data_IF_740842949578
#
_entry.id   IF_740842949578
#
_cell.length_a   1.000
_cell.length_b   1.000
_cell.length_c   1.000
_cell.angle_alpha   90.00
_cell.angle_beta   90.00
_cell.angle_gamma   90.00
#
_symmetry.space_group_name_H-M   'P 1'
#
loop_
_entity.id
_entity.type
_entity.pdbx_description
1 polymer ?
#
# COMPACT_ATOMS: atom_id res chain seq x y z
N UNK A 1 14.14 -17.94 5.22
CA UNK A 1 15.23 -17.58 5.75
C UNK A 1 15.58 -17.65 7.01
N UNK A 2 16.48 -18.26 7.79
CA UNK A 2 16.56 -18.22 9.21
C UNK A 2 17.75 -17.24 9.63
N UNK A 3 17.69 -16.86 10.61
CA UNK A 3 18.72 -15.84 10.76
C UNK A 3 19.27 -14.66 10.89
N UNK A 4 20.25 -14.22 11.36
CA UNK A 4 20.93 -12.38 11.16
C UNK A 4 20.51 -11.88 9.47
N UNK A 5 20.24 -12.33 8.86
CA UNK A 5 20.10 -11.80 7.48
C UNK A 5 18.50 -11.61 7.34
N UNK A 6 18.09 -12.33 7.53
CA UNK A 6 16.45 -12.13 7.18
C UNK A 6 15.68 -11.07 7.91
N UNK A 7 16.43 -10.60 9.62
CA UNK A 7 16.63 -9.65 10.34
C UNK A 7 17.24 -8.24 9.14
N UNK A 8 17.99 -8.52 8.89
CA UNK A 8 19.02 -7.40 8.24
C UNK A 8 18.07 -6.81 7.05
N UNK A 9 17.29 -7.69 6.27
CA UNK A 9 16.38 -7.27 5.13
C UNK A 9 15.32 -7.05 5.72
N UNK A 10 14.36 -7.14 6.61
CA UNK A 10 13.43 -6.92 7.19
C UNK A 10 13.88 -5.35 7.44
N UNK A 11 14.60 -5.16 8.24
CA UNK A 11 15.09 -3.68 8.80
C UNK A 11 15.31 -3.12 7.37
N UNK A 12 15.95 -3.29 6.76
CA UNK A 12 16.31 -2.65 5.52
C UNK A 12 14.92 -2.34 4.76
N UNK A 13 13.64 -3.25 4.47
CA UNK A 13 12.70 -2.83 4.19
C UNK A 13 11.45 -1.97 4.68
N UNK A 14 11.93 -2.36 6.35
CA UNK A 14 10.92 -1.03 7.22
C UNK A 14 11.56 0.14 7.19
N UNK A 15 12.88 0.33 6.70
CA UNK A 15 13.01 2.28 7.06
C UNK A 15 12.16 2.84 6.43
N UNK A 16 11.78 2.39 5.16
CA UNK A 16 10.55 3.73 4.94
C UNK A 16 9.32 3.85 5.67
N UNK A 17 9.29 2.89 6.09
CA UNK A 17 7.47 2.85 6.91
C UNK A 17 7.86 3.81 8.24
N UNK A 18 9.17 3.70 8.82
CA UNK A 18 9.92 4.69 9.80
C UNK A 18 10.45 6.46 9.35
N UNK A 19 9.69 6.92 8.23
CA UNK A 19 9.98 8.00 7.37
C UNK A 19 8.54 8.80 7.84
N UNK A 20 8.57 9.63 8.35
CA UNK A 20 7.51 10.31 8.91
C UNK A 20 6.93 10.83 7.29
N UNK A 21 5.00 11.12 7.68
CA UNK A 21 4.74 10.97 6.17
C UNK A 21 5.09 12.65 5.41
N UNK A 22 5.12 13.61 6.24
CA UNK A 22 5.68 15.04 5.54
C UNK A 22 6.64 14.95 4.83
N UNK A 23 7.87 14.09 5.38
CA UNK A 23 8.89 14.02 5.05
C UNK A 23 9.38 13.34 3.76
N UNK A 24 8.23 11.99 3.72
CA UNK A 24 8.45 11.30 2.71
C UNK A 24 7.63 12.05 1.36
N UNK A 25 6.31 12.59 1.47
CA UNK A 25 6.64 13.93 0.46
C UNK A 25 7.32 14.65 -0.28
N UNK A 26 7.93 15.17 1.06
CA UNK A 26 9.49 15.97 0.62
C UNK A 26 10.39 15.90 -0.28
N UNK A 27 10.83 13.72 0.26
CA UNK A 27 11.87 13.20 -0.32
C UNK A 27 10.96 13.10 -1.76
N UNK A 28 9.73 12.89 -2.24
CA UNK A 28 9.27 12.75 -3.41
C UNK A 28 9.42 13.71 -4.40
N UNK A 29 9.06 15.31 -3.61
CA UNK A 29 9.61 16.69 -4.54
C UNK A 29 10.87 16.74 -5.05
N UNK A 30 11.52 16.36 -4.61
CA UNK A 30 13.28 16.67 -4.60
C UNK A 30 13.99 15.26 -5.58
N UNK A 31 13.30 14.16 -5.62
CA UNK A 31 13.53 12.72 -5.99
C UNK A 31 12.79 13.39 -7.81
N UNK A 32 11.97 13.48 -7.84
CA UNK A 32 10.81 13.91 -8.87
C UNK A 32 11.46 15.15 -10.12
N UNK A 33 12.19 15.69 -9.29
CA UNK A 33 12.93 16.93 -10.16
C UNK A 33 13.76 16.44 -10.95
N UNK A 34 13.18 17.31 -11.87
CA UNK A 34 13.90 16.97 -13.57
C UNK A 34 15.18 17.42 -13.71
N UNK A 35 15.95 18.50 -12.86
CA UNK A 35 16.82 19.38 -12.79
C UNK A 35 17.67 19.10 -11.72
N UNK A 36 17.26 18.38 -10.54
CA UNK A 36 18.32 17.58 -9.53
C UNK A 36 17.99 16.15 -8.82
N UNK A 37 16.85 16.18 -9.22
CA UNK A 37 15.97 14.62 -8.34
C UNK A 37 16.99 13.66 -9.18
N UNK A 38 17.00 12.71 -8.48
CA UNK A 38 17.92 11.20 -9.28
C UNK A 38 16.74 10.76 -10.07
N UNK A 39 15.67 11.00 -10.00
CA UNK A 39 14.24 10.16 -10.47
C UNK A 39 14.15 11.06 -11.98
N UNK A 40 14.13 12.18 -11.62
CA UNK A 40 13.55 13.16 -12.82
C UNK A 40 14.92 13.33 -13.58
N UNK A 41 16.04 13.72 -13.08
CA UNK A 41 16.89 13.43 -13.83
C UNK A 41 17.45 12.78 -14.54
N UNK A 42 17.29 11.35 -14.38
CA UNK A 42 17.33 10.36 -14.91
C UNK A 42 16.72 10.15 -16.15
N UNK A 43 14.99 10.52 -16.31
CA UNK A 43 14.16 10.01 -17.16
C UNK A 43 14.52 11.51 -18.17
N UNK A 44 15.30 12.47 -17.99
CA UNK A 44 15.63 13.30 -18.73
C UNK A 44 16.65 12.74 -19.70
N UNK A 45 17.83 12.49 -18.68
CA UNK A 45 19.21 11.83 -19.55
C UNK A 45 18.61 10.49 -20.27
N UNK A 46 17.68 9.91 -20.11
CA UNK A 46 16.83 8.85 -21.27
C UNK A 46 16.10 9.40 -22.43
N UNK A 47 15.76 10.77 -22.42
CA UNK A 47 14.92 11.63 -23.46
C UNK A 47 13.39 11.57 -23.11
N UNK A 48 13.18 11.01 -21.77
CA UNK A 48 11.55 10.96 -21.31
C UNK A 48 10.98 12.18 -20.82
N UNK A 49 10.48 12.84 -21.35
CA UNK A 49 9.75 14.23 -20.84
C UNK A 49 9.30 13.86 -19.21
N UNK A 50 9.56 14.04 -18.15
CA UNK A 50 8.86 13.91 -16.99
C UNK A 50 8.64 15.20 -16.15
N UNK A 51 7.12 15.37 -15.81
CA UNK A 51 7.05 16.53 -14.74
C UNK A 51 5.62 16.15 -14.15
N UNK A 52 6.12 15.94 -12.80
CA UNK A 52 4.94 15.69 -12.04
C UNK A 52 3.84 16.52 -11.44
N UNK A 53 4.81 17.99 -11.81
CA UNK A 53 4.22 19.13 -11.58
C UNK A 53 3.32 20.29 -12.80
N UNK A 54 4.05 19.13 -13.79
CA UNK A 54 2.66 19.90 -15.02
C UNK A 54 2.19 19.18 -15.65
N UNK A 55 2.52 17.80 -15.52
CA UNK A 55 1.39 16.86 -16.30
C UNK A 55 0.56 15.60 -14.94
N UNK A 56 -0.75 15.61 -15.63
CA UNK A 56 -1.65 14.97 -14.49
C UNK A 56 -1.73 13.34 -14.49
N UNK A 57 -0.80 12.91 -15.65
CA UNK A 57 -0.50 11.62 -15.35
C UNK A 57 0.83 11.20 -14.66
N UNK A 58 1.17 12.05 -14.95
CA UNK A 58 2.84 11.79 -14.03
C UNK A 58 2.49 12.28 -12.91
N UNK A 59 1.84 13.14 -12.39
CA UNK A 59 1.26 13.77 -10.93
C UNK A 59 1.03 12.45 -10.65
N UNK A 60 -0.22 11.78 -10.91
CA UNK A 60 -1.00 10.40 -10.60
C UNK A 60 0.32 9.15 -10.40
N UNK A 61 0.85 8.65 -11.41
CA UNK A 61 2.19 7.62 -11.12
C UNK A 61 3.09 8.26 -10.63
N UNK A 62 3.26 9.24 -9.75
CA UNK A 62 4.28 9.61 -8.82
C UNK A 62 3.68 9.40 -7.58
N UNK A 63 2.46 9.59 -6.64
CA UNK A 63 1.66 9.49 -6.04
C UNK A 63 1.49 7.98 -5.89
N UNK A 64 0.93 7.10 -6.99
CA UNK A 64 0.87 5.95 -6.75
C UNK A 64 2.18 5.14 -6.82
N UNK A 65 3.16 5.39 -6.89
CA UNK A 65 4.80 4.91 -6.62
C UNK A 65 4.81 5.22 -5.57
N UNK A 66 5.30 6.49 -4.86
CA UNK A 66 5.04 6.74 -3.53
C UNK A 66 4.69 6.20 -2.63
N UNK A 67 2.97 5.77 -2.57
CA UNK A 67 2.52 5.20 -1.41
C UNK A 67 2.70 3.76 -1.77
N UNK A 68 2.86 3.14 -2.74
CA UNK A 68 3.08 2.04 -3.19
C UNK A 68 4.62 1.78 -2.10
N UNK A 69 5.33 2.33 -2.80
CA UNK A 69 7.00 2.52 -2.09
C UNK A 69 7.18 2.71 -0.52
N UNK A 70 6.22 3.56 0.00
CA UNK A 70 5.90 3.64 1.57
C UNK A 70 5.81 2.51 2.26
N UNK A 71 4.30 2.08 1.65
CA UNK A 71 3.31 1.14 2.55
C UNK A 71 3.84 -0.74 1.88
N UNK A 72 4.40 -1.40 0.77
CA UNK A 72 4.70 -1.94 0.35
C UNK A 72 5.47 -3.06 1.88
N UNK A 73 6.87 -2.34 2.84
CA UNK A 73 7.34 -3.02 4.01
C UNK A 73 6.31 -3.60 5.11
N UNK A 74 5.03 -2.81 5.28
CA UNK A 74 3.94 -3.28 6.04
C UNK A 74 3.40 -4.70 5.43
N UNK A 75 3.41 -4.83 4.51
CA UNK A 75 2.97 -5.78 3.43
C UNK A 75 3.39 -6.82 3.64
N UNK A 76 5.06 -6.33 3.62
CA UNK A 76 6.04 -7.61 3.47
C UNK A 76 6.23 -8.08 5.26
N UNK A 77 6.10 -7.29 6.07
CA UNK A 77 6.33 -7.24 7.45
C UNK A 77 5.13 -8.30 8.11
N UNK A 78 3.73 -8.07 7.73
CA UNK A 78 3.22 -9.40 7.84
C UNK A 78 3.16 -10.54 7.18
N UNK A 79 4.05 -10.48 5.99
CA UNK A 79 3.61 -11.67 4.57
C UNK A 79 4.75 -12.49 5.46
N UNK A 80 5.86 -12.09 5.98
CA UNK A 80 6.78 -12.71 6.83
C UNK A 80 6.69 -13.45 7.96
N UNK A 81 5.83 -12.96 8.97
CA UNK A 81 5.31 -13.03 10.05
C UNK A 81 4.42 -14.53 9.82
N UNK A 82 3.58 -14.32 8.42
CA UNK A 82 2.21 -15.48 8.03
C UNK A 82 3.18 -16.66 7.47
N UNK A 83 4.53 -16.24 7.23
CA UNK A 83 5.05 -17.35 6.33
C UNK A 83 6.07 -18.10 7.83
N UNK A 84 6.58 -17.42 8.79
CA UNK A 84 6.57 -17.79 9.97
C UNK A 84 5.65 -18.68 10.69
N UNK A 85 4.49 -18.71 10.68
CA UNK A 85 3.25 -19.55 11.65
C UNK A 85 3.28 -21.01 10.85
N UNK A 86 3.71 -20.93 9.30
CA UNK A 86 3.79 -22.31 8.95
C UNK A 86 4.16 -23.40 9.26
N UNK A 87 4.24 -24.33 9.69
CA UNK A 87 4.65 -25.54 11.00
C UNK A 87 5.82 -26.15 9.54
N UNK A 88 7.17 -26.90 9.78
CA UNK A 88 8.03 -26.75 9.13
C UNK A 88 7.62 -28.11 8.48
N UNK A 89 6.38 -29.45 8.78
CA UNK A 89 6.01 -30.48 8.50
C UNK A 89 5.37 -30.24 7.25
N UNK A 90 4.78 -28.97 6.71
CA UNK A 90 4.36 -28.60 5.62
C UNK A 90 5.52 -28.98 4.12
N UNK A 91 6.52 -28.34 4.52
CA UNK A 91 7.84 -27.87 3.85
C UNK A 91 8.29 -29.06 3.68
N UNK A 92 8.65 -30.07 4.95
CA UNK A 92 8.99 -31.26 4.89
C UNK A 92 8.38 -32.51 3.77
N UNK A 93 7.24 -32.49 4.29
CA UNK A 93 5.95 -33.08 3.26
C UNK A 93 6.41 -33.11 1.41
N UNK A 94 6.30 -31.58 1.66
CA UNK A 94 6.75 -30.93 0.28
C UNK A 94 7.64 -31.22 -0.69
N UNK A 95 8.93 -31.43 -0.03
CA UNK A 95 10.14 -32.28 -0.27
C UNK A 95 10.26 -33.98 -0.54
N UNK A 96 9.47 -34.28 0.48
CA UNK A 96 9.06 -35.78 0.42
C UNK A 96 8.80 -36.44 -1.05
N UNK A 97 7.65 -35.29 -2.01
CA UNK A 97 6.43 -35.19 -2.68
C UNK A 97 7.41 -34.79 -3.74
N UNK A 98 8.77 -34.28 -3.98
CA UNK A 98 9.41 -33.37 -5.05
C UNK A 98 8.82 -32.30 -5.75
N UNK A 99 8.52 -31.29 -5.14
CA UNK A 99 7.37 -30.48 -4.98
C UNK A 99 8.27 -29.11 -5.18
N UNK A 100 8.05 -28.19 -6.71
CA UNK A 100 9.13 -27.32 -6.87
C UNK A 100 8.98 -25.91 -5.80
N UNK A 101 9.68 -24.95 -6.07
CA UNK A 101 9.80 -23.70 -5.28
C UNK A 101 7.98 -22.71 -5.42
N UNK A 102 7.84 -23.25 -6.53
CA UNK A 102 6.85 -22.29 -6.88
C UNK A 102 5.53 -23.30 -6.70
N UNK A 103 5.26 -24.30 -7.02
CA UNK A 103 4.32 -25.46 -6.08
C UNK A 103 4.29 -25.15 -4.73
N UNK A 104 5.73 -25.16 -3.74
CA UNK A 104 5.55 -24.60 -2.28
C UNK A 104 4.89 -23.49 -2.05
N UNK A 105 5.31 -22.34 -2.96
CA UNK A 105 4.79 -20.68 -2.91
C UNK A 105 2.80 -21.11 -3.12
N UNK A 106 2.53 -21.33 -4.10
CA UNK A 106 1.36 -21.27 -4.99
C UNK A 106 0.56 -22.34 -3.92
N UNK A 107 0.79 -23.60 -3.15
CA UNK A 107 -0.34 -24.50 -2.78
C UNK A 107 -0.13 -24.70 -1.70
N UNK A 108 0.92 -24.02 -0.61
CA UNK A 108 1.30 -24.35 0.96
C UNK A 108 1.42 -22.79 0.94
N UNK A 109 2.79 -21.79 0.85
CA UNK A 109 2.58 -20.11 1.27
C UNK A 109 1.23 -19.65 1.21
N UNK A 110 0.80 -19.51 -0.22
CA UNK A 110 -0.39 -18.33 -0.34
C UNK A 110 -1.21 -18.41 0.42
N UNK A 111 -2.05 -20.16 0.63
CA UNK A 111 -3.16 -20.37 0.89
C UNK A 111 -2.93 -20.56 2.51
N UNK A 112 -2.11 -20.40 3.36
CA UNK A 112 -1.70 -20.41 4.29
C UNK A 112 -1.69 -19.45 4.45
N UNK A 113 -0.84 -18.14 3.94
CA UNK A 113 -0.74 -16.59 4.00
C UNK A 113 -1.84 -15.80 4.30
N UNK A 114 -3.18 -16.70 3.28
CA UNK A 114 -4.22 -16.09 3.01
C UNK A 114 -5.03 -15.07 4.30
N UNK A 115 -5.20 -15.43 5.45
CA UNK A 115 -5.91 -14.40 6.74
C UNK A 115 -4.65 -13.38 6.77
N UNK A 116 -3.58 -13.85 6.96
CA UNK A 116 -2.88 -12.61 6.85
C UNK A 116 -3.03 -11.18 5.80
N UNK A 117 -2.54 -12.07 4.61
CA UNK A 117 -2.35 -11.03 3.51
C UNK A 117 -4.17 -10.33 3.59
N UNK A 118 -5.19 -10.63 3.78
CA UNK A 118 -6.40 -10.28 3.78
C UNK A 118 -6.13 -9.23 5.13
N UNK A 119 -5.87 -9.22 6.02
CA UNK A 119 -5.97 -7.84 6.78
C UNK A 119 -5.16 -6.95 6.50
N UNK A 120 -3.57 -7.34 5.66
CA UNK A 120 -3.47 -6.52 5.01
C UNK A 120 -3.64 -5.84 3.89
N UNK A 121 -4.08 -6.06 3.22
CA UNK A 121 -5.19 -5.66 2.50
C UNK A 121 -6.26 -5.06 2.70
N UNK A 122 -6.90 -5.01 3.65
CA UNK A 122 -8.17 -4.50 4.42
C UNK A 122 -7.53 -3.04 5.24
N UNK A 123 -6.34 -3.55 5.67
CA UNK A 123 -5.66 -2.28 6.43
C UNK A 123 -5.29 -1.14 5.45
N UNK A 124 -4.67 -1.67 4.30
CA UNK A 124 -4.34 -0.77 3.17
C UNK A 124 -5.15 0.13 2.32
N UNK A 125 -6.83 -1.11 2.29
CA UNK A 125 -7.68 -0.20 1.30
C UNK A 125 -8.36 0.58 2.31
N UNK A 126 -8.44 0.53 3.66
CA UNK A 126 -9.16 1.47 4.47
C UNK A 126 -7.87 2.78 4.71
N UNK A 127 -6.49 2.35 4.41
CA UNK A 127 -5.76 3.97 4.93
C UNK A 127 -5.96 4.51 3.73
N UNK A 128 -5.79 4.15 2.18
CA UNK A 128 -5.99 4.21 0.92
C UNK A 128 -7.31 5.48 0.71
N UNK A 129 -8.23 5.36 1.17
CA UNK A 129 -9.26 6.32 1.31
C UNK A 129 -9.05 7.79 2.12
N UNK A 130 -7.82 7.16 3.36
CA UNK A 130 -7.92 8.26 4.69
C UNK A 130 -6.44 9.13 4.28
N UNK A 131 -5.13 8.77 2.49
CA UNK A 131 -4.70 9.27 2.81
C UNK A 131 -4.60 10.50 2.23
N UNK A 132 -3.77 11.31 3.27
CA UNK A 132 -4.01 12.77 3.05
C UNK A 132 -2.32 13.86 2.75
N UNK A 133 -1.78 13.05 4.02
CA UNK A 133 -0.37 13.89 3.97
C UNK A 133 0.69 14.36 2.81
N UNK A 134 0.69 12.35 2.63
CA UNK A 134 1.83 12.81 1.53
C UNK A 134 1.56 12.88 -0.19
N UNK A 135 0.65 12.84 -0.32
CA UNK A 135 0.25 13.69 -1.69
C UNK A 135 0.16 15.11 -1.72
N UNK A 136 -1.09 15.66 -0.30
CA UNK A 136 -0.78 16.76 -0.23
C UNK A 136 0.48 17.25 0.07
N UNK A 137 1.44 17.14 0.71
CA UNK A 137 2.95 17.59 0.68
C UNK A 137 3.51 17.73 -1.15
N UNK A 138 3.24 16.69 -1.71
CA UNK A 138 4.08 15.92 -2.82
C UNK A 138 3.60 17.03 -3.91
N UNK A 139 2.36 17.34 -3.84
CA UNK A 139 1.42 17.59 -5.26
C UNK A 139 0.37 19.00 -4.97
N UNK A 140 0.12 19.13 -3.22
CA UNK A 140 -1.08 19.46 -3.32
C UNK A 140 -1.99 19.53 -4.00
N UNK A 141 -2.64 18.40 -4.48
CA UNK A 141 -3.93 18.08 -5.62
C UNK A 141 -3.61 17.94 -7.00
N UNK A 142 -2.38 19.47 -7.21
CA UNK A 142 -1.89 19.62 -8.94
C UNK A 142 -1.43 18.45 -9.56
N UNK A 143 -1.00 18.84 -10.85
CA UNK A 143 -2.07 19.74 -11.64
C UNK A 143 -3.01 20.40 -11.90
N UNK A 144 -3.55 20.96 -11.63
CA UNK A 144 -5.03 21.34 -11.26
C UNK A 144 -5.55 20.80 -10.31
N UNK A 145 -6.69 19.52 -10.32
CA UNK A 145 -7.47 18.97 -9.05
C UNK A 145 -6.69 17.51 -9.67
N UNK A 146 -5.44 17.43 -10.55
CA UNK A 146 -5.88 16.13 -10.73
C UNK A 146 -5.23 15.14 -9.70
N UNK A 147 -4.38 15.25 -8.52
CA UNK A 147 -4.25 14.24 -7.40
C UNK A 147 -5.09 14.78 -6.21
N UNK A 148 -6.17 15.88 -6.47
CA UNK A 148 -6.87 16.07 -5.19
C UNK A 148 -8.09 14.78 -4.47
N UNK A 149 -7.46 14.79 -3.32
CA UNK A 149 -8.44 13.35 -2.36
C UNK A 149 -9.53 13.92 -2.06
N UNK A 150 -10.50 13.01 -1.35
CA UNK A 150 -11.43 13.49 -1.17
C UNK A 150 -10.70 13.64 0.57
N UNK A 151 -9.98 13.56 1.49
CA UNK A 151 -9.70 14.03 2.36
C UNK A 151 -8.97 15.45 2.37
N UNK A 152 -8.36 15.52 1.32
CA UNK A 152 -7.78 17.30 1.29
C UNK A 152 -8.83 18.16 1.33
N UNK A 153 -9.88 17.55 0.25
CA UNK A 153 -11.25 18.11 0.55
C UNK A 153 -11.58 18.82 1.91
N UNK A 154 -12.09 17.55 2.90
CA UNK A 154 -12.38 17.63 4.32
C UNK A 154 -11.46 18.74 5.07
N UNK A 155 -9.88 18.39 4.80
CA UNK A 155 -9.27 19.35 5.28
C UNK A 155 -9.20 20.40 5.20
N UNK A 156 -9.39 20.97 3.74
CA UNK A 156 -9.64 22.52 3.35
C UNK A 156 -10.84 23.29 3.86
N UNK A 157 -11.77 22.05 3.92
CA UNK A 157 -13.72 22.82 4.48
C UNK A 157 -12.85 23.20 6.23
N UNK A 158 -12.48 21.91 6.46
CA UNK A 158 -12.14 21.76 8.70
C UNK A 158 -11.20 22.95 8.56
N UNK A 159 -9.99 22.95 7.99
CA UNK A 159 -8.82 23.53 8.97
C UNK A 159 -8.49 24.74 8.01
N UNK A 160 -9.04 24.71 7.00
CA UNK A 160 -8.03 26.01 5.79
C UNK A 160 -9.74 27.08 5.91
N UNK A 161 -11.05 26.93 5.72
CA UNK A 161 -12.24 27.21 6.02
C UNK A 161 -13.04 27.54 7.21
N UNK A 162 -12.73 26.85 8.23
CA UNK A 162 -12.98 26.89 9.46
C UNK A 162 -14.48 26.39 9.49
N UNK A 163 -14.98 25.92 8.73
CA UNK A 163 -16.76 25.16 8.06
C UNK A 163 -16.81 24.13 8.59
N UNK A 164 -16.74 24.15 10.56
CA UNK A 164 -16.82 22.46 11.09
C UNK A 164 -17.75 21.87 10.97
N UNK A 165 -19.23 22.64 10.65
CA UNK A 165 -20.63 21.84 10.38
C UNK A 165 -20.25 21.49 9.50
N UNK A 166 -20.19 21.54 8.16
CA UNK A 166 -20.47 20.73 7.00
C UNK A 166 -19.23 20.06 6.99
N UNK A 167 -18.17 20.52 7.85
CA UNK A 167 -16.98 19.79 7.18
C UNK A 167 -17.25 18.29 7.92
N UNK A 168 -17.81 18.74 9.15
CA UNK A 168 -18.13 17.25 10.19
C UNK A 168 -19.42 16.20 9.49
N UNK A 169 -20.33 16.96 8.69
CA UNK A 169 -21.33 15.99 8.20
C UNK A 169 -20.91 15.23 7.14
N UNK A 170 -19.90 16.11 6.18
CA UNK A 170 -19.04 15.22 5.51
C UNK A 170 -17.86 14.32 5.80
N UNK A 171 -17.30 14.57 7.28
CA UNK A 171 -16.29 13.64 7.56
C UNK A 171 -17.61 12.57 7.85
N UNK A 172 -18.74 12.19 8.68
CA UNK A 172 -19.84 11.41 8.93
C UNK A 172 -19.71 10.53 7.54
N UNK A 173 -20.77 10.81 6.78
CA UNK A 173 -20.68 10.20 5.56
C UNK A 173 -19.65 9.67 4.83
N UNK A 174 -18.05 10.85 4.68
CA UNK A 174 -16.81 9.78 4.23
C UNK A 174 -16.85 7.74 5.07
N UNK A 175 -17.04 8.97 6.45
CA UNK A 175 -16.60 7.16 6.84
C UNK A 175 -17.46 6.17 6.94
N UNK A 176 -19.01 6.56 6.84
CA UNK A 176 -19.98 5.49 6.15
C UNK A 176 -19.49 4.55 5.32
N UNK A 177 -19.33 5.69 4.25
CA UNK A 177 -18.47 5.15 3.05
C UNK A 177 -17.69 3.99 3.11
N UNK A 178 -16.73 4.37 3.27
CA UNK A 178 -15.20 3.63 3.80
C UNK A 178 -16.05 2.21 4.58
N UNK A 179 -17.09 2.25 5.60
CA UNK A 179 -17.42 1.38 6.64
C UNK A 179 -17.66 0.48 5.62
N UNK A 180 -18.93 0.70 4.54
CA UNK A 180 -19.76 -0.20 4.14
C UNK A 180 -18.42 -0.73 2.66
N UNK A 181 -17.93 0.11 2.63
CA UNK A 181 -16.52 -0.79 1.16
C UNK A 181 -16.34 -1.56 1.63
N UNK A 182 -15.49 -1.09 3.20
CA UNK A 182 -14.69 -2.15 4.04
C UNK A 182 -15.42 -3.18 4.04
N UNK A 183 -16.35 -3.35 4.83
CA UNK A 183 -17.47 -3.99 5.07
C UNK A 183 -17.57 -5.14 3.66
N UNK A 184 -17.89 -4.99 2.63
CA UNK A 184 -18.06 -5.13 1.40
C UNK A 184 -16.91 -6.12 0.78
N UNK A 185 -15.63 -5.43 0.99
CA UNK A 185 -14.57 -6.00 0.69
C UNK A 185 -14.38 -7.29 1.76
N UNK A 186 -14.08 -7.26 2.85
CA UNK A 186 -14.49 -8.36 3.93
C UNK A 186 -14.97 -9.61 3.41
N UNK A 187 -15.93 -9.29 3.63
CA UNK A 187 -17.15 -10.43 3.06
C UNK A 187 -17.09 -10.74 1.99
N UNK A 188 -16.85 -10.26 1.04
CA UNK A 188 -16.64 -11.07 0.15
C UNK A 188 -15.03 -11.84 -0.01
N UNK A 189 -13.86 -11.28 0.60
CA UNK A 189 -12.85 -12.30 0.56
C UNK A 189 -12.56 -13.23 1.61
N UNK A 190 -14.13 -13.03 2.43
CA UNK A 190 -14.14 -14.26 3.94
C UNK A 190 -14.90 -15.56 2.65
N UNK A 191 -15.80 -15.22 1.72
CA UNK A 191 -16.55 -16.06 0.94
C UNK A 191 -15.60 -16.65 -0.44
N UNK A 192 -14.66 -16.41 -0.76
CA UNK A 192 -13.55 -16.65 -1.64
C UNK A 192 -13.10 -17.73 -0.67
N UNK A 193 -12.84 -17.37 0.90
CA UNK A 193 -12.04 -18.07 1.29
C UNK A 193 -12.60 -20.13 2.04
N UNK A 194 -14.00 -19.50 2.19
CA UNK A 194 -14.75 -20.55 2.64
C UNK A 194 -14.91 -21.51 1.20
N UNK A 195 -14.78 -21.51 0.02
CA UNK A 195 -15.24 -22.49 -1.12
C UNK A 195 -14.26 -23.17 -1.34
N UNK A 196 -12.82 -22.73 -0.68
CA UNK A 196 -11.36 -23.52 -0.70
C UNK A 196 -12.06 -24.40 0.21
N UNK A 197 -12.17 -24.60 1.18
CA UNK A 197 -12.94 -25.68 2.34
C UNK A 197 -13.63 -26.46 2.07
N UNK A 198 -14.73 -26.22 1.68
CA UNK A 198 -15.76 -27.06 0.88
C UNK A 198 -15.27 -28.12 0.08
N UNK A 199 -14.59 -27.87 -1.12
CA UNK A 199 -14.13 -28.27 -2.32
C UNK A 199 -12.85 -29.24 -2.02
N UNK A 200 -12.24 -29.63 -0.76
CA UNK A 200 -11.63 -30.56 -0.34
C UNK A 200 -11.56 -31.68 0.56
N UNK A 201 -13.00 -32.02 0.86
CA UNK A 201 -13.58 -33.15 1.36
C UNK A 201 -14.53 -33.71 0.31
N UNK A 202 -14.31 -33.75 -0.55
CA UNK A 202 -14.87 -34.54 -1.92
C UNK A 202 -14.09 -35.98 -2.82
#
# INVERSE_FOLDING_TARGET
AEGWRASVVLVIVSLSLLIPWNVVGTIWQIFGRSDIGLLGASLQWLGIDYSYTGNATHAWLTVLVMDVWHWTPLVALLGYAGLRSIPDAYYQAARIDGASKFAVFRYIQLPKMRGVLMIGVLLRFMDSFMIYTEPFVLTGGGPGNATTFLSQFLTQKAVGQFDLGPAAAFSLIYFLIILLLCFILYNWMQRVGTQEKEGGHE
#
